data_IF_613387498859
#
_entry.id   IF_613387498859
#
_cell.length_a   1.000
_cell.length_b   1.000
_cell.length_c   1.000
_cell.angle_alpha   90.00
_cell.angle_beta   90.00
_cell.angle_gamma   90.00
#
_symmetry.space_group_name_H-M   'P 1'
#
loop_
_entity.id
_entity.type
_entity.pdbx_description
1 polymer ?
#
# COMPACT_ATOMS: atom_id res chain seq x y z
N UNK A 1 7.26 -0.35 7.80
CA UNK A 1 6.97 0.04 6.37
C UNK A 1 6.01 -1.61 5.84
N UNK A 2 5.29 -0.74 4.92
CA UNK A 2 4.24 -1.59 4.12
C UNK A 2 4.68 -1.74 2.89
N UNK A 3 4.32 -3.32 2.27
CA UNK A 3 4.58 -3.16 0.75
C UNK A 3 3.01 -3.44 0.32
N UNK A 4 3.21 -3.38 -1.18
CA UNK A 4 1.71 -3.85 -1.76
C UNK A 4 2.21 -4.78 -2.21
N UNK A 5 0.84 -5.48 -3.03
CA UNK A 5 0.86 -6.62 -4.17
C UNK A 5 2.25 -7.07 -4.96
N UNK A 6 2.53 -5.94 -5.49
CA UNK A 6 3.52 -6.32 -6.39
C UNK A 6 5.03 -6.78 -5.59
N UNK A 7 5.47 -5.64 -4.64
CA UNK A 7 6.96 -6.11 -3.51
C UNK A 7 6.59 -7.59 -3.03
N UNK A 8 5.31 -7.64 -2.82
CA UNK A 8 4.72 -8.98 -1.93
C UNK A 8 5.63 -10.41 -2.93
N UNK A 9 4.43 -10.29 -4.45
CA UNK A 9 4.68 -11.45 -4.91
C UNK A 9 6.21 -11.30 -5.45
N UNK A 10 6.66 -10.78 -5.68
CA UNK A 10 8.93 -10.61 -6.33
C UNK A 10 9.33 -11.30 -5.09
N UNK A 11 9.15 -10.89 -3.58
CA UNK A 11 9.83 -11.19 -2.80
C UNK A 11 9.70 -12.81 -2.69
N UNK A 12 8.53 -12.83 -2.26
CA UNK A 12 7.86 -14.62 -2.28
C UNK A 12 8.24 -15.56 -3.38
N UNK A 13 8.52 -15.12 -4.57
CA UNK A 13 8.86 -15.49 -5.85
C UNK A 13 10.34 -15.82 -5.88
N UNK A 14 11.14 -15.30 -5.10
CA UNK A 14 12.81 -15.11 -4.73
C UNK A 14 12.85 -15.70 -3.30
N UNK A 15 12.16 -15.96 -3.00
CA UNK A 15 12.02 -16.97 -1.77
C UNK A 15 12.90 -15.81 -0.29
N UNK A 16 12.70 -14.49 -0.46
CA UNK A 16 13.13 -13.81 0.45
C UNK A 16 12.58 -13.65 2.01
N UNK A 17 13.07 -13.28 2.46
CA UNK A 17 12.24 -12.85 4.25
C UNK A 17 11.45 -11.67 4.07
N UNK A 18 10.31 -11.30 4.66
CA UNK A 18 9.37 -10.56 3.89
C UNK A 18 9.22 -9.70 5.77
N UNK A 19 9.63 -8.89 6.13
CA UNK A 19 9.75 -8.35 7.44
C UNK A 19 8.58 -7.12 7.30
N UNK A 20 8.58 -6.19 6.54
CA UNK A 20 7.40 -5.60 6.04
C UNK A 20 6.12 -5.82 6.01
N UNK A 21 5.37 -5.09 6.65
CA UNK A 21 4.10 -5.26 6.97
C UNK A 21 3.15 -5.23 5.45
N UNK A 22 1.63 -5.70 5.61
CA UNK A 22 0.74 -6.06 4.66
C UNK A 22 -0.14 -5.18 4.79
N UNK A 23 -1.29 -4.56 4.11
CA UNK A 23 -2.51 -4.12 3.95
C UNK A 23 -3.41 -5.70 4.02
N UNK A 24 -4.63 -5.20 4.18
CA UNK A 24 -5.76 -6.39 3.73
C UNK A 24 -5.72 -6.53 1.93
N UNK A 25 -5.84 -4.92 1.70
CA UNK A 25 -5.82 -5.16 -0.07
C UNK A 25 -4.50 -5.93 -0.49
N UNK A 26 -3.62 -6.34 -0.09
CA UNK A 26 -2.42 -7.16 -0.33
C UNK A 26 -2.35 -8.53 -0.17
N UNK A 27 -3.10 -8.78 0.76
CA UNK A 27 -3.67 -10.29 1.21
C UNK A 27 -4.68 -10.37 0.14
N UNK A 28 -5.66 -9.96 0.15
CA UNK A 28 -6.84 -10.20 -0.84
C UNK A 28 -6.30 -10.29 -2.30
N UNK A 29 -5.26 -9.47 -2.77
CA UNK A 29 -4.85 -9.70 -4.35
C UNK A 29 -3.81 -10.42 -4.20
N UNK A 30 -2.69 -11.12 -3.01
CA UNK A 30 -1.92 -12.20 -3.37
C UNK A 30 -2.15 -12.80 -1.57
N UNK A 31 -3.02 -14.02 -1.88
CA UNK A 31 -3.90 -14.30 -0.18
C UNK A 31 -2.35 -15.73 0.07
N UNK A 32 -1.47 -16.43 -1.14
CA UNK A 32 -0.67 -16.95 -0.70
C UNK A 32 0.52 -16.57 0.50
N UNK A 33 0.20 -15.23 0.69
CA UNK A 33 1.43 -14.39 1.78
C UNK A 33 1.41 -14.90 2.74
N UNK A 34 -0.08 -15.47 3.36
CA UNK A 34 -0.46 -15.72 4.98
C UNK A 34 0.21 -16.88 5.40
N UNK A 35 0.73 -17.90 4.39
CA UNK A 35 0.98 -19.00 4.54
C UNK A 35 2.45 -19.18 4.13
N UNK A 36 3.30 -18.25 3.60
CA UNK A 36 4.52 -18.20 3.70
C UNK A 36 4.79 -17.62 4.52
N UNK A 37 6.01 -18.98 4.98
CA UNK A 37 7.13 -19.47 6.34
C UNK A 37 8.20 -18.06 6.55
N UNK A 38 8.23 -17.64 5.72
CA UNK A 38 9.43 -16.33 5.33
C UNK A 38 8.60 -14.81 6.20
N UNK A 39 7.37 -15.02 6.22
CA UNK A 39 6.63 -13.87 6.10
C UNK A 39 6.64 -13.16 7.56
N UNK A 40 7.31 -12.13 8.34
CA UNK A 40 7.29 -11.87 9.72
C UNK A 40 6.40 -10.73 10.23
N UNK A 41 6.23 -10.08 8.72
CA UNK A 41 5.33 -8.73 9.06
C UNK A 41 3.88 -8.85 9.96
N UNK A 42 3.30 -8.05 10.04
CA UNK A 42 1.53 -8.16 10.27
C UNK A 42 1.14 -7.16 9.28
N UNK A 43 0.07 -8.01 9.32
CA UNK A 43 -1.14 -7.53 8.17
C UNK A 43 -1.95 -6.35 8.87
N UNK A 44 -2.42 -5.48 8.61
CA UNK A 44 -3.25 -4.63 8.49
C UNK A 44 -4.64 -4.13 7.83
N UNK A 45 -5.68 -5.02 9.05
CA UNK A 45 -6.99 -4.75 8.57
C UNK A 45 -7.74 -3.41 8.56
N UNK A 46 -7.87 -2.19 7.30
CA UNK A 46 -8.60 -1.71 6.65
C UNK A 46 -10.10 -1.59 7.59
N UNK A 47 -10.11 -0.64 8.61
CA UNK A 47 -11.39 0.28 8.97
C UNK A 47 -12.03 1.58 8.41
N UNK A 48 -12.84 1.97 9.41
CA UNK A 48 -13.54 3.02 8.81
C UNK A 48 -12.84 4.35 8.42
N UNK A 49 -11.86 4.12 9.39
CA UNK A 49 -10.93 5.71 9.04
C UNK A 49 -9.94 5.62 7.77
N UNK A 50 -9.29 4.55 7.46
CA UNK A 50 -9.14 4.51 6.03
C UNK A 50 -9.82 4.79 5.28
N UNK A 51 -11.02 4.05 4.95
CA UNK A 51 -11.65 4.26 4.04
C UNK A 51 -12.31 5.78 3.59
N UNK A 52 -12.38 6.51 4.87
CA UNK A 52 -12.48 7.74 5.01
C UNK A 52 -11.58 8.82 4.70
N UNK A 53 -10.34 8.39 4.91
CA UNK A 53 -8.87 9.26 3.92
C UNK A 53 -8.76 8.81 2.38
N UNK A 54 -9.09 7.95 2.25
CA UNK A 54 -9.16 7.36 0.34
C UNK A 54 -10.50 7.92 0.21
N UNK A 55 -11.52 8.52 0.60
CA UNK A 55 -12.51 9.12 0.00
C UNK A 55 -11.33 10.30 -0.29
N UNK A 56 -11.18 11.02 1.26
CA UNK A 56 -10.30 12.52 0.78
C UNK A 56 -9.36 12.23 -0.48
N UNK A 57 -8.65 11.96 -0.24
CA UNK A 57 -7.28 11.34 -1.62
C UNK A 57 -8.16 11.68 -2.70
N UNK A 58 -9.05 10.45 -2.99
CA UNK A 58 -9.86 10.56 -3.96
C UNK A 58 -10.28 11.74 -4.78
N UNK A 59 -11.17 12.75 -3.49
CA UNK A 59 -11.65 13.82 -3.99
C UNK A 59 -10.11 15.00 -4.59
N UNK A 60 -9.15 14.83 -3.75
CA UNK A 60 -7.61 16.06 -3.99
C UNK A 60 -7.47 14.89 -5.89
N UNK A 61 -7.46 13.73 -5.83
CA UNK A 61 -7.14 13.29 -6.76
C UNK A 61 -7.77 13.57 -8.07
N UNK A 62 -9.42 13.40 -7.84
CA UNK A 62 -10.13 14.04 -9.23
C UNK A 62 -9.95 15.61 -9.39
N UNK A 63 -10.09 16.24 -8.51
CA UNK A 63 -9.41 17.54 -8.72
C UNK A 63 -8.36 18.00 -9.97
N UNK A 64 -7.12 16.81 -10.16
CA UNK A 64 -6.17 17.07 -10.93
C UNK A 64 -6.11 16.60 -11.97
N UNK A 65 -7.42 15.56 -12.10
CA UNK A 65 -7.82 14.49 -13.24
C UNK A 65 -6.80 13.52 -13.39
N UNK A 66 -6.55 12.90 -12.23
CA UNK A 66 -5.72 11.56 -11.72
C UNK A 66 -6.41 10.61 -11.10
N UNK A 67 -7.94 10.06 -11.41
CA UNK A 67 -8.29 9.31 -10.10
C UNK A 67 -7.54 7.99 -9.87
N UNK A 68 -7.21 7.10 -8.85
CA UNK A 68 -6.84 6.29 -8.46
C UNK A 68 -7.65 5.29 -7.97
N UNK A 69 -7.22 4.21 -8.49
CA UNK A 69 -7.93 2.77 -8.02
C UNK A 69 -8.18 2.75 -6.32
N UNK A 70 -9.39 1.93 -5.87
CA UNK A 70 -9.73 1.82 -4.69
C UNK A 70 -8.64 1.19 -4.03
N UNK A 71 -8.31 -0.04 -4.36
CA UNK A 71 -6.73 -0.53 -3.69
C UNK A 71 -5.76 0.50 -3.28
N UNK A 72 -5.36 1.35 -4.50
CA UNK A 72 -4.05 1.94 -4.20
C UNK A 72 -4.77 3.27 -2.74
N UNK A 73 -5.35 3.39 -3.16
CA UNK A 73 -6.43 4.75 -2.52
C UNK A 73 -6.31 4.32 -0.54
N UNK A 74 -6.41 2.77 -0.34
CA UNK A 74 -6.67 2.03 0.21
C UNK A 74 -5.59 1.83 1.38
N UNK A 75 -4.12 1.72 0.26
CA UNK A 75 -3.09 1.28 0.30
C UNK A 75 -2.17 2.59 0.99
N UNK A 76 -2.40 3.53 0.65
CA UNK A 76 -1.77 4.74 0.71
C UNK A 76 -2.57 5.31 1.90
N UNK A 77 -3.66 5.21 1.66
CA UNK A 77 -4.89 6.04 3.29
C UNK A 77 -3.70 4.87 4.45
N UNK A 78 -4.14 3.66 4.25
CA UNK A 78 -3.11 2.81 5.77
C UNK A 78 -2.29 3.50 5.99
N UNK A 79 -0.76 3.76 4.83
CA UNK A 79 0.36 4.07 5.29
C UNK A 79 0.51 5.95 5.87
N UNK A 80 -0.49 6.54 5.31
CA UNK A 80 -0.75 7.99 5.89
C UNK A 80 -1.35 7.83 7.67
N UNK A 81 -2.21 6.36 7.95
CA UNK A 81 -2.66 6.58 9.58
C UNK A 81 -1.65 6.23 10.42
N UNK A 82 -1.16 4.72 9.67
CA UNK A 82 -0.30 4.38 10.67
C UNK A 82 1.46 5.00 10.68
N UNK A 83 1.65 6.52 9.64
CA UNK A 83 2.59 6.87 9.65
C UNK A 83 3.87 5.73 8.84
N UNK A 84 3.12 5.08 8.26
CA UNK A 84 4.20 4.00 7.66
C UNK A 84 4.54 4.37 6.56
N UNK A 85 6.11 3.79 5.98
CA UNK A 85 6.66 4.20 4.34
C UNK A 85 5.85 3.11 3.63
N UNK A 86 5.61 3.29 2.39
CA UNK A 86 5.04 2.22 1.69
C UNK A 86 6.16 1.89 0.77
N UNK A 87 6.76 0.81 0.22
CA UNK A 87 7.33 0.43 -0.50
C UNK A 87 6.75 -0.52 -1.61
N UNK A 88 7.11 0.16 -2.87
CA UNK A 88 6.50 -0.44 -4.30
C UNK A 88 7.02 -0.35 -5.46
N UNK A 89 6.56 -0.91 -6.14
CA UNK A 89 7.17 -0.73 -7.94
C UNK A 89 6.17 0.57 -8.45
N UNK A 90 4.83 0.83 -8.14
CA UNK A 90 3.88 1.64 -8.57
C UNK A 90 4.08 2.98 -8.43
N UNK A 91 4.77 3.73 -9.43
CA UNK A 91 4.74 5.05 -9.72
C UNK A 91 3.95 6.03 -9.51
N UNK A 92 2.79 5.54 -9.65
CA UNK A 92 1.12 6.34 -9.39
C UNK A 92 0.84 6.63 -8.13
N UNK A 93 1.78 5.87 -7.09
CA UNK A 93 1.60 6.35 -5.61
C UNK A 93 2.36 7.62 -5.44
N UNK A 94 3.06 7.88 -6.61
CA UNK A 94 4.08 9.16 -6.56
C UNK A 94 3.06 10.52 -6.86
N UNK A 95 2.15 10.42 -7.82
CA UNK A 95 0.94 11.26 -7.87
C UNK A 95 0.07 11.69 -6.61
N UNK A 96 -0.52 10.15 -5.79
CA UNK A 96 -0.88 10.47 -4.21
C UNK A 96 -0.10 11.47 -3.66
N UNK A 97 1.52 11.08 -3.27
CA UNK A 97 2.12 12.08 -2.93
C UNK A 97 1.86 13.18 -3.08
N UNK A 98 1.72 13.98 -4.23
CA UNK A 98 1.72 15.07 -4.98
C UNK A 98 0.26 15.77 -3.86
N UNK A 99 -0.62 15.22 -4.19
CA UNK A 99 -1.69 15.92 -3.46
C UNK A 99 -1.60 15.36 -1.86
N UNK A 100 -0.92 14.59 -1.44
CA UNK A 100 -0.77 14.21 -0.14
C UNK A 100 0.63 14.23 0.47
N UNK A 101 1.52 15.34 0.79
CA UNK A 101 2.97 15.25 1.01
C UNK A 101 2.71 14.14 2.32
N UNK A 102 1.68 14.19 3.18
CA UNK A 102 2.49 12.93 4.41
C UNK A 102 2.26 11.79 4.00
N UNK A 103 2.11 11.31 2.89
CA UNK A 103 2.42 9.76 2.15
C UNK A 103 3.80 9.45 2.18
N UNK A 104 4.38 8.85 2.47
CA UNK A 104 6.25 8.56 2.63
C UNK A 104 5.53 7.33 1.47
N UNK A 105 6.55 7.40 0.52
CA UNK A 105 6.85 6.46 -0.72
C UNK A 105 8.29 6.39 -1.10
N UNK A 106 8.92 4.96 -0.68
CA UNK A 106 9.75 4.32 -1.62
C UNK A 106 9.55 3.70 -2.91
N UNK A 107 10.12 3.72 -4.17
CA UNK A 107 10.05 2.73 -5.13
C UNK A 107 11.63 2.22 -5.39
N UNK A 108 10.69 0.84 -5.10
CA UNK A 108 12.11 -0.18 -5.60
C UNK A 108 12.09 -0.25 -7.41
N UNK A 109 13.30 -0.33 -7.81
CA UNK A 109 13.06 -1.25 -9.07
C UNK A 109 12.82 -2.21 -9.58
#
# INVERSE_FOLDING_TARGET
MIIDTSIAIQRVANGETIEENITSVTLIGFPPIKDYEKFGGKIYFMGEEEQLTAVLLQIKLRKIGSPMSVGDLLIAATCINKNETLLTKDKDFMIIKEVEPTLKVVIED
#
